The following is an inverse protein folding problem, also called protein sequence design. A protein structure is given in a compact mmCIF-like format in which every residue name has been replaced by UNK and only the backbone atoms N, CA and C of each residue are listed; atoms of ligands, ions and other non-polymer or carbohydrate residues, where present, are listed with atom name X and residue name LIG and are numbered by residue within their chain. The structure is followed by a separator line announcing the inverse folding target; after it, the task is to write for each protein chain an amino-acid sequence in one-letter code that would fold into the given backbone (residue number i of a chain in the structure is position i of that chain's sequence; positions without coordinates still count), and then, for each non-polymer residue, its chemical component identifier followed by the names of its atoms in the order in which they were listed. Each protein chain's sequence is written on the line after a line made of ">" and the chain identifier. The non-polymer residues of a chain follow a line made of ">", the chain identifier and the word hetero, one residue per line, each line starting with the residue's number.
data_IF_824396681642
#
_entry.id   IF_824396681642
#
_cell.length_a   1.000
_cell.length_b   1.000
_cell.length_c   1.000
_cell.angle_alpha   90.00
_cell.angle_beta   90.00
_cell.angle_gamma   90.00
#
_symmetry.space_group_name_H-M   'P 1'
#
loop_
_entity.id
_entity.type
_entity.pdbx_description
1 polymer ?
#
# COMPACT_ATOMS: atom_id res chain seq x y z
N UNK A 1 1.93 -32.57 11.11
CA UNK A 1 2.75 -32.56 12.64
C UNK A 1 4.38 -32.87 12.13
N UNK A 2 4.98 -31.46 12.80
CA UNK A 2 6.32 -30.75 12.33
C UNK A 2 7.17 -31.97 13.17
N UNK A 3 8.27 -32.28 12.75
CA UNK A 3 9.62 -33.14 13.45
C UNK A 3 9.94 -32.17 14.47
N UNK A 4 10.11 -32.55 15.86
CA UNK A 4 10.84 -31.88 16.81
C UNK A 4 12.37 -31.95 16.63
N UNK A 5 12.92 -31.04 16.52
CA UNK A 5 14.72 -30.56 15.60
C UNK A 5 15.46 -31.14 17.02
N UNK A 6 15.20 -30.03 17.89
CA UNK A 6 15.95 -29.92 19.44
C UNK A 6 15.18 -29.15 20.50
N UNK A 7 15.39 -29.34 21.68
CA UNK A 7 15.41 -28.39 22.81
C UNK A 7 16.48 -27.56 22.86
N UNK A 8 16.15 -26.36 23.23
CA UNK A 8 17.21 -25.14 23.00
C UNK A 8 17.37 -24.44 24.61
N UNK A 9 18.91 -24.62 25.00
CA UNK A 9 19.08 -24.44 26.46
C UNK A 9 18.27 -23.07 26.99
N UNK A 10 17.54 -22.24 26.35
CA UNK A 10 16.67 -21.01 27.02
C UNK A 10 15.54 -20.62 26.57
N UNK A 11 14.49 -22.33 26.73
CA UNK A 11 13.56 -21.87 26.65
C UNK A 11 12.66 -21.91 25.40
N UNK A 12 13.57 -22.08 24.47
CA UNK A 12 13.37 -22.32 22.76
C UNK A 12 13.35 -23.56 22.48
N UNK A 13 12.54 -24.55 21.42
CA UNK A 13 12.48 -25.11 20.51
C UNK A 13 12.32 -25.24 19.47
N UNK A 14 12.55 -25.38 18.27
CA UNK A 14 13.17 -25.80 17.08
C UNK A 14 12.36 -26.88 16.26
N UNK A 15 11.56 -26.76 15.44
CA UNK A 15 10.79 -27.44 15.03
C UNK A 15 10.45 -27.38 13.53
N UNK A 16 10.51 -28.31 12.68
CA UNK A 16 10.69 -28.23 10.76
C UNK A 16 9.39 -28.75 10.63
N UNK A 17 8.79 -28.03 9.57
CA UNK A 17 7.28 -27.79 9.11
C UNK A 17 8.15 -27.73 7.66
N UNK A 18 7.62 -28.66 7.00
CA UNK A 18 7.94 -28.49 5.30
C UNK A 18 9.61 -27.75 4.89
N UNK A 19 9.21 -26.64 4.32
CA UNK A 19 10.33 -25.73 4.12
C UNK A 19 10.66 -24.85 5.21
N UNK A 20 10.29 -24.57 6.76
CA UNK A 20 10.18 -23.23 7.27
C UNK A 20 10.89 -24.33 8.91
N UNK A 21 11.41 -23.65 9.09
CA UNK A 21 12.02 -23.75 10.66
C UNK A 21 11.38 -22.96 11.35
N UNK A 22 10.83 -23.28 12.82
CA UNK A 22 9.65 -22.93 13.38
C UNK A 22 10.49 -22.68 15.17
N UNK A 23 10.73 -21.60 15.25
CA UNK A 23 11.33 -21.17 16.92
C UNK A 23 10.44 -20.62 17.42
N UNK A 24 9.64 -21.51 18.23
CA UNK A 24 9.02 -21.67 19.76
C UNK A 24 9.40 -21.43 20.94
N UNK A 25 8.74 -20.94 21.86
CA UNK A 25 9.10 -20.72 23.18
C UNK A 25 8.28 -22.03 24.01
N UNK A 26 8.88 -22.38 25.24
CA UNK A 26 8.38 -23.44 26.13
C UNK A 26 7.17 -23.22 26.19
N UNK A 27 6.53 -22.47 26.31
CA UNK A 27 4.73 -22.18 26.27
C UNK A 27 4.16 -22.45 25.25
N UNK A 28 4.82 -23.15 24.09
CA UNK A 28 4.19 -22.92 22.84
C UNK A 28 4.27 -22.00 21.84
N UNK A 29 3.93 -20.63 22.17
CA UNK A 29 4.39 -19.39 21.71
C UNK A 29 5.27 -19.31 20.19
N UNK A 30 4.67 -18.61 19.09
CA UNK A 30 6.00 -18.82 18.01
C UNK A 30 6.42 -17.49 18.12
N UNK A 31 8.15 -17.46 18.85
CA UNK A 31 8.72 -16.92 18.59
C UNK A 31 9.44 -16.33 16.89
N UNK A 32 10.00 -16.98 15.96
CA UNK A 32 10.36 -16.77 15.01
C UNK A 32 9.90 -17.94 13.75
N UNK A 33 9.66 -17.71 12.51
CA UNK A 33 10.11 -18.63 11.58
C UNK A 33 10.81 -18.51 10.29
N UNK A 34 11.69 -19.58 9.95
CA UNK A 34 12.27 -19.55 8.91
C UNK A 34 12.77 -20.15 7.72
N UNK A 35 12.66 -19.69 6.28
CA UNK A 35 12.86 -20.90 5.39
C UNK A 35 13.84 -21.86 5.49
N UNK A 36 13.96 -22.97 5.60
CA UNK A 36 14.72 -24.01 5.41
C UNK A 36 15.94 -23.56 4.20
N UNK A 37 15.33 -23.45 2.82
CA UNK A 37 16.22 -22.95 1.93
C UNK A 37 17.06 -21.82 2.15
N UNK A 38 17.05 -20.84 3.11
CA UNK A 38 18.02 -19.67 3.45
C UNK A 38 18.28 -19.71 4.38
N UNK A 39 18.11 -20.60 5.96
CA UNK A 39 18.75 -20.51 6.98
C UNK A 39 19.40 -21.87 7.52
N UNK A 40 20.12 -22.12 7.77
CA UNK A 40 20.49 -23.58 8.05
C UNK A 40 20.38 -23.94 9.98
N UNK A 41 19.82 -25.15 9.85
CA UNK A 41 19.09 -25.40 11.43
C UNK A 41 20.68 -24.61 12.79
N UNK A 42 21.77 -24.95 12.51
CA UNK A 42 23.02 -24.67 13.08
C UNK A 42 22.75 -23.37 13.84
N UNK A 43 22.65 -22.30 12.28
CA UNK A 43 22.93 -20.66 12.65
C UNK A 43 21.68 -20.17 13.42
N UNK A 44 20.33 -21.08 13.32
CA UNK A 44 19.24 -20.21 14.21
C UNK A 44 19.46 -21.02 15.08
N UNK A 45 20.15 -22.35 15.80
CA UNK A 45 20.45 -22.46 17.08
C UNK A 45 21.46 -21.78 17.50
N UNK A 46 22.41 -21.52 16.95
CA UNK A 46 23.72 -20.40 17.54
C UNK A 46 22.81 -18.94 18.06
N UNK A 47 22.16 -18.70 17.09
CA UNK A 47 21.49 -17.07 17.31
C UNK A 47 20.79 -17.13 18.76
N UNK A 48 20.23 -18.48 18.65
CA UNK A 48 18.77 -18.46 19.91
C UNK A 48 19.88 -18.68 21.00
N UNK A 49 20.95 -18.93 21.44
CA UNK A 49 21.70 -19.86 22.41
C UNK A 49 22.46 -18.32 22.60
N UNK A 50 22.60 -17.31 22.18
CA UNK A 50 23.89 -16.24 22.24
C UNK A 50 23.01 -15.19 22.77
N UNK A 51 21.44 -15.29 21.92
CA UNK A 51 20.61 -13.74 22.66
C UNK A 51 20.00 -13.29 23.68
N UNK A 52 20.12 -14.15 24.55
CA UNK A 52 19.73 -14.83 26.17
C UNK A 52 18.66 -13.43 26.42
N UNK A 53 18.29 -12.70 25.50
CA UNK A 53 16.85 -11.84 25.53
C UNK A 53 16.64 -10.75 24.53
N UNK A 54 15.30 -10.98 24.25
CA UNK A 54 14.76 -10.62 22.63
C UNK A 54 15.23 -9.29 22.41
N UNK A 55 15.71 -8.50 23.03
CA UNK A 55 16.47 -7.36 21.95
C UNK A 55 17.78 -7.72 21.18
N UNK A 56 18.42 -8.17 22.08
CA UNK A 56 19.47 -8.90 21.57
C UNK A 56 19.77 -10.08 20.32
N UNK A 57 18.59 -10.47 20.73
CA UNK A 57 17.89 -11.33 19.01
C UNK A 57 18.01 -10.57 17.89
N UNK A 58 17.71 -9.45 17.96
CA UNK A 58 17.26 -9.00 16.53
C UNK A 58 18.58 -7.90 16.10
N UNK A 59 19.33 -7.49 17.23
CA UNK A 59 20.81 -7.05 16.80
C UNK A 59 22.16 -8.00 15.96
N UNK A 60 22.21 -9.03 17.12
CA UNK A 60 22.81 -10.39 16.32
C UNK A 60 22.51 -10.86 15.08
N UNK A 61 21.76 -11.21 15.01
CA UNK A 61 20.62 -11.46 13.31
C UNK A 61 21.47 -10.16 12.30
N UNK A 62 21.16 -8.75 12.64
CA UNK A 62 21.57 -7.98 11.65
C UNK A 62 22.64 -7.98 11.68
N UNK A 63 23.97 -7.99 12.60
CA UNK A 63 25.39 -7.60 12.05
C UNK A 63 25.76 -9.46 11.48
N UNK A 64 25.35 -10.38 11.53
CA UNK A 64 25.28 -11.44 11.16
C UNK A 64 25.46 -11.63 9.78
N UNK A 65 24.61 -11.18 9.43
CA UNK A 65 23.76 -10.69 8.20
C UNK A 65 24.17 -9.36 7.08
N UNK A 66 24.85 -8.59 7.46
CA UNK A 66 25.69 -7.43 6.96
C UNK A 66 26.79 -7.78 5.93
N UNK A 67 26.89 -8.63 5.13
CA UNK A 67 27.83 -9.20 4.62
C UNK A 67 27.35 -10.06 3.23
N UNK A 68 27.05 -8.76 1.99
CA UNK A 68 26.87 -8.84 0.62
C UNK A 68 25.11 -9.63 0.30
N UNK A 69 24.66 -9.14 -0.43
CA UNK A 69 23.41 -8.84 -1.47
C UNK A 69 22.35 -9.57 -0.22
N UNK A 70 21.47 -8.65 -0.46
CA UNK A 70 19.69 -8.59 -0.29
C UNK A 70 19.24 -10.20 -0.46
N UNK A 71 19.42 -10.86 0.75
CA UNK A 71 18.47 -11.92 0.49
C UNK A 71 17.31 -11.50 1.38
N UNK A 72 16.61 -12.07 0.29
CA UNK A 72 14.83 -11.49 0.92
C UNK A 72 14.63 -11.82 2.33
N UNK A 73 14.22 -11.07 3.50
CA UNK A 73 13.95 -11.59 4.67
C UNK A 73 12.90 -13.05 4.68
N UNK A 74 13.03 -13.90 4.49
CA UNK A 74 12.05 -14.95 4.67
C UNK A 74 11.33 -14.98 6.03
N UNK A 75 10.99 -13.89 6.52
CA UNK A 75 9.29 -13.70 7.14
C UNK A 75 8.68 -14.00 6.24
N UNK A 76 7.61 -15.10 6.11
CA UNK A 76 6.57 -15.36 4.88
C UNK A 76 5.32 -13.84 5.08
N UNK A 77 6.07 -13.14 4.65
CA UNK A 77 4.76 -11.57 4.29
C UNK A 77 4.24 -11.80 3.70
N UNK A 78 2.79 -11.55 3.77
CA UNK A 78 1.52 -11.27 2.92
C UNK A 78 1.87 -9.75 2.39
N UNK A 79 1.71 -9.45 0.93
CA UNK A 79 1.44 -8.14 0.28
C UNK A 79 0.32 -8.14 -0.06
N UNK A 80 -0.30 -6.85 0.67
CA UNK A 80 -2.00 -6.59 -0.01
C UNK A 80 -1.86 -5.47 -0.85
N UNK A 81 -2.55 -5.29 -2.17
CA UNK A 81 -2.33 -4.59 -3.09
C UNK A 81 -3.93 -4.10 -2.81
N UNK A 82 -3.82 -2.79 -2.55
CA UNK A 82 -5.24 -1.94 -2.04
C UNK A 82 -5.60 -0.73 -3.94
N UNK A 83 -3.91 -0.85 -4.46
CA UNK A 83 -4.34 0.30 -5.73
C UNK A 83 -4.83 -0.12 -6.98
N UNK A 84 -6.05 0.06 -7.21
CA UNK A 84 -6.32 -0.74 -8.41
C UNK A 84 -7.30 -1.60 -8.19
N UNK A 85 -6.98 -3.32 -8.62
CA UNK A 85 -7.85 -4.40 -8.42
C UNK A 85 -6.87 -4.91 -7.01
N UNK A 86 -7.75 -5.82 -6.03
CA UNK A 86 -7.67 -5.93 -5.25
C UNK A 86 -6.45 -7.20 -4.73
N UNK A 87 -5.44 -7.38 -4.64
CA UNK A 87 -4.64 -8.33 -4.92
C UNK A 87 -3.89 -8.61 -3.19
N UNK A 88 -3.65 -10.23 -3.29
CA UNK A 88 -2.86 -10.81 -1.88
C UNK A 88 -1.98 -11.46 -2.49
N UNK A 89 -0.52 -10.94 -2.35
CA UNK A 89 0.51 -12.01 -3.06
C UNK A 89 1.34 -12.39 -0.89
N UNK A 90 1.81 -13.38 -1.79
CA UNK A 90 2.72 -14.11 -0.62
C UNK A 90 4.04 -14.33 -1.97
N UNK A 91 5.06 -13.76 -1.05
CA UNK A 91 6.87 -14.19 -1.74
C UNK A 91 6.31 -13.45 -3.01
N UNK A 92 5.53 -12.63 -3.25
CA UNK A 92 5.49 -12.18 -5.13
C UNK A 92 4.74 -12.56 -5.73
N UNK A 93 3.91 -13.92 -5.01
CA UNK A 93 2.73 -14.49 -6.21
C UNK A 93 1.65 -14.36 -6.13
N UNK A 94 0.83 -14.23 -6.26
CA UNK A 94 -0.60 -13.42 -6.39
C UNK A 94 -1.64 -14.86 -5.80
N UNK A 95 -1.87 -14.81 -4.59
CA UNK A 95 -3.01 -15.56 -3.82
C UNK A 95 -4.43 -16.08 -4.50
N UNK A 96 -4.89 -17.57 -4.71
CA UNK A 96 -5.93 -17.54 -5.35
C UNK A 96 -7.06 -16.99 -4.18
N UNK A 97 -7.77 -16.41 -3.92
CA UNK A 97 -8.54 -15.87 -3.18
C UNK A 97 -10.08 -16.52 -3.31
N UNK A 98 -10.62 -17.46 -4.00
CA UNK A 98 -11.29 -18.07 -4.32
C UNK A 98 -12.41 -17.11 -4.60
N UNK A 99 -14.26 -17.41 -4.60
CA UNK A 99 -15.45 -16.64 -4.95
C UNK A 99 -16.62 -16.21 -4.28
N UNK A 100 -15.96 -16.26 -2.78
CA UNK A 100 -16.70 -16.04 -1.69
C UNK A 100 -16.51 -14.73 -1.58
N UNK A 101 -17.37 -13.40 -2.33
CA UNK A 101 -17.48 -12.19 -2.14
C UNK A 101 -17.65 -11.69 -0.90
N UNK A 102 -18.46 -12.13 -0.02
CA UNK A 102 -18.57 -11.86 1.41
C UNK A 102 -17.08 -12.02 2.16
N UNK A 103 -16.60 -13.38 2.11
CA UNK A 103 -15.50 -13.38 2.70
C UNK A 103 -14.04 -12.65 2.52
N UNK A 104 -14.01 -12.50 1.24
CA UNK A 104 -13.44 -11.32 0.30
C UNK A 104 -13.63 -9.97 0.85
N UNK A 105 -15.07 -9.44 0.89
CA UNK A 105 -14.59 -8.38 1.49
C UNK A 105 -14.43 -8.17 2.93
N UNK A 106 -14.72 -9.52 3.65
CA UNK A 106 -14.13 -9.34 5.25
C UNK A 106 -12.83 -9.06 5.11
N UNK A 107 -12.31 -10.02 4.38
CA UNK A 107 -10.37 -10.12 4.24
C UNK A 107 -10.22 -8.54 3.57
N UNK A 108 -10.21 -7.71 2.87
CA UNK A 108 -10.04 -7.15 2.86
C UNK A 108 -10.51 -5.71 3.51
N UNK A 109 -11.53 -5.50 4.28
CA UNK A 109 -11.70 -4.70 5.58
C UNK A 109 -10.98 -5.24 6.69
N UNK A 110 -10.41 -6.52 7.24
CA UNK A 110 -9.55 -6.52 8.27
C UNK A 110 -8.01 -6.24 8.08
N UNK A 111 -7.64 -6.43 6.71
CA UNK A 111 -6.32 -6.00 5.97
C UNK A 111 -6.42 -4.60 6.58
N UNK A 112 -7.27 -3.92 5.36
CA UNK A 112 -7.89 -2.16 5.63
C UNK A 112 -7.28 -2.19 6.78
N UNK A 113 -7.96 -2.80 8.23
CA UNK A 113 -7.79 -1.85 9.57
C UNK A 113 -6.78 -2.57 9.93
N UNK A 114 -5.64 -3.30 9.26
CA UNK A 114 -4.38 -3.55 9.88
C UNK A 114 -4.60 -4.85 11.62
N UNK A 115 -4.09 -4.59 12.29
CA UNK A 115 -4.51 -5.86 13.11
C UNK A 115 -5.33 -4.65 14.39
N UNK A 116 -5.81 -3.82 13.70
CA UNK A 116 -6.97 -3.13 14.75
C UNK A 116 -8.41 -4.33 14.96
N UNK A 117 -8.90 -4.16 15.90
CA UNK A 117 -9.86 -5.26 16.62
C UNK A 117 -11.50 -4.52 15.40
N UNK A 118 -12.39 -5.56 14.79
CA UNK A 118 -13.25 -4.92 14.39
C UNK A 118 -14.81 -5.79 15.36
N UNK A 119 -15.60 -5.62 15.88
CA UNK A 119 -16.29 -5.70 16.68
C UNK A 119 -17.25 -6.41 15.31
N UNK A 120 -17.93 -8.14 15.94
CA UNK A 120 -18.41 -8.84 14.64
C UNK A 120 -19.97 -8.32 14.56
N UNK A 121 -20.75 -7.66 15.34
CA UNK A 121 -22.26 -7.30 14.99
C UNK A 121 -21.76 -5.90 14.20
N UNK A 122 -20.96 -5.20 13.96
CA UNK A 122 -20.64 -4.42 12.63
C UNK A 122 -20.51 -4.95 11.42
N UNK A 123 -19.71 -6.63 11.21
CA UNK A 123 -19.08 -7.10 10.28
C UNK A 123 -21.00 -7.69 10.05
N UNK A 124 -21.53 -8.19 11.06
CA UNK A 124 -23.13 -8.89 10.47
C UNK A 124 -23.67 -7.96 10.51
N UNK A 125 -23.74 -6.93 10.82
CA UNK A 125 -25.13 -5.56 10.14
C UNK A 125 -24.31 -5.14 9.08
N UNK A 126 -23.12 -4.94 8.73
CA UNK A 126 -22.54 -4.48 7.41
C UNK A 126 -23.21 -5.77 5.86
N UNK A 127 -22.63 -6.64 6.71
CA UNK A 127 -22.95 -8.01 5.45
C UNK A 127 -24.27 -8.56 5.56
N UNK A 128 -24.98 -8.82 6.26
CA UNK A 128 -26.22 -8.99 6.20
C UNK A 128 -27.58 -8.28 6.88
N UNK A 129 -27.55 -7.18 6.59
CA UNK A 129 -28.43 -6.48 6.92
C UNK A 129 -29.72 -6.95 7.47
N UNK A 130 -30.28 -7.89 6.45
CA UNK A 130 -31.78 -8.32 6.38
C UNK A 130 -31.87 -9.59 7.28
N UNK A 131 -30.89 -10.00 7.70
CA UNK A 131 -30.79 -11.41 7.97
C UNK A 131 -31.00 -11.52 9.72
N UNK A 132 -31.95 -12.56 10.39
CA UNK A 132 -32.15 -12.42 11.72
C UNK A 132 -30.59 -13.00 11.99
N UNK A 133 -30.14 -12.33 13.68
CA UNK A 133 -29.08 -12.11 14.59
C UNK A 133 -28.09 -13.89 14.36
N UNK A 134 -28.91 -14.59 14.69
CA UNK A 134 -28.36 -15.91 15.03
C UNK A 134 -27.84 -16.54 13.18
N UNK A 135 -28.65 -16.15 12.11
CA UNK A 135 -28.02 -16.30 10.70
C UNK A 135 -26.56 -16.10 10.71
N UNK A 136 -27.02 -14.87 10.75
CA UNK A 136 -26.04 -13.88 10.16
C UNK A 136 -24.55 -14.03 11.19
N UNK A 137 -24.60 -14.23 12.27
CA UNK A 137 -23.51 -15.19 13.13
C UNK A 137 -22.82 -16.12 12.27
N UNK A 138 -24.25 -17.07 12.46
CA UNK A 138 -23.80 -18.51 11.58
C UNK A 138 -22.80 -18.17 9.89
N UNK A 139 -23.34 -17.25 9.27
CA UNK A 139 -22.81 -16.72 7.85
C UNK A 139 -21.36 -16.06 7.94
N UNK A 140 -21.22 -15.05 8.93
CA UNK A 140 -20.08 -14.71 9.73
C UNK A 140 -19.15 -15.64 9.75
N UNK A 141 -19.45 -16.59 10.83
CA UNK A 141 -18.31 -17.96 11.13
C UNK A 141 -18.20 -18.54 9.91
N UNK A 142 -18.82 -19.22 9.08
CA UNK A 142 -18.57 -19.39 8.16
C UNK A 142 -17.90 -19.04 6.83
N UNK A 143 -17.49 -17.75 6.73
CA UNK A 143 -16.89 -16.82 6.11
C UNK A 143 -15.15 -16.78 6.27
N UNK A 144 -15.56 -16.82 7.78
CA UNK A 144 -14.32 -16.25 8.68
C UNK A 144 -13.59 -17.86 8.67
N UNK A 145 -14.34 -18.78 9.11
CA UNK A 145 -13.81 -20.28 8.45
C UNK A 145 -12.98 -20.29 7.48
N UNK A 146 -13.90 -19.83 5.77
CA UNK A 146 -13.00 -19.97 5.26
C UNK A 146 -11.80 -19.39 4.62
N UNK A 147 -12.02 -17.88 4.97
CA UNK A 147 -11.06 -17.21 5.36
C UNK A 147 -9.25 -17.66 6.18
N UNK A 148 -9.78 -18.18 7.41
CA UNK A 148 -8.69 -18.93 8.33
C UNK A 148 -7.80 -19.82 6.98
N UNK A 149 -8.77 -20.75 6.55
CA UNK A 149 -8.15 -21.76 5.93
C UNK A 149 -7.59 -21.41 4.94
N UNK A 150 -7.73 -20.56 4.10
CA UNK A 150 -7.18 -19.78 2.77
C UNK A 150 -5.90 -19.17 3.66
N UNK A 151 -5.99 -18.39 4.12
CA UNK A 151 -4.59 -17.34 5.00
C UNK A 151 -3.85 -18.52 5.75
N UNK A 152 -4.15 -19.94 6.37
CA UNK A 152 -3.31 -21.39 6.63
C UNK A 152 -2.92 -21.98 5.97
N UNK A 153 -3.24 -21.98 4.46
CA UNK A 153 -2.40 -22.30 3.65
C UNK A 153 -1.38 -21.25 3.12
N UNK A 154 -1.43 -19.93 3.22
CA UNK A 154 -0.42 -19.57 2.70
C UNK A 154 0.33 -19.11 3.69
N UNK A 155 -0.05 -19.38 5.29
CA UNK A 155 1.24 -18.94 6.46
C UNK A 155 1.34 -20.55 7.56
N UNK A 156 1.76 -21.39 6.47
CA UNK A 156 1.94 -22.89 7.14
C UNK A 156 2.85 -23.18 8.85
N UNK A 157 3.48 -21.76 8.70
CA UNK A 157 4.06 -20.99 10.22
C UNK A 157 3.19 -21.14 11.10
N UNK A 158 1.49 -20.77 10.80
CA UNK A 158 1.13 -20.10 12.01
C UNK A 158 -0.43 -21.46 11.82
N UNK A 159 -0.86 -21.43 12.77
CA UNK A 159 -1.99 -22.84 12.81
C UNK A 159 -3.49 -21.38 12.16
N UNK A 160 -4.10 -22.34 11.03
CA UNK A 160 -5.25 -21.36 10.54
C UNK A 160 -6.15 -20.95 11.35
N UNK A 161 -6.44 -21.14 12.74
CA UNK A 161 -6.63 -20.76 13.71
C UNK A 161 -6.63 -19.20 13.84
N UNK A 162 -5.66 -19.36 14.45
CA UNK A 162 -4.88 -17.97 14.86
C UNK A 162 -4.45 -16.97 13.91
N UNK A 163 -5.20 -17.10 12.25
CA UNK A 163 -4.67 -16.64 11.55
C UNK A 163 -5.57 -15.24 11.48
N UNK A 164 -6.83 -15.47 11.83
CA UNK A 164 -7.77 -14.25 12.40
C UNK A 164 -8.23 -14.20 13.64
N UNK A 165 -7.55 -13.92 15.04
CA UNK A 165 -8.60 -13.97 15.89
C UNK A 165 -9.95 -13.78 16.21
N UNK A 166 -10.32 -13.95 17.44
CA UNK A 166 -11.64 -13.55 17.91
C UNK A 166 -11.21 -13.42 19.27
N UNK A 167 -11.45 -12.16 19.61
CA UNK A 167 -11.25 -11.88 20.67
C UNK A 167 -12.20 -10.63 21.41
N UNK A 168 -13.07 -11.16 22.73
CA UNK A 168 -14.03 -10.39 23.51
C UNK A 168 -14.99 -9.40 21.95
N UNK A 169 -15.74 -10.54 21.56
CA UNK A 169 -16.45 -10.52 20.19
C UNK A 169 -15.97 -9.46 19.15
N UNK A 170 -14.92 -9.48 19.10
CA UNK A 170 -14.06 -8.41 17.93
C UNK A 170 -12.82 -9.50 17.30
N UNK A 171 -13.22 -9.08 15.67
CA UNK A 171 -12.20 -9.92 14.63
C UNK A 171 -11.14 -8.89 14.35
N UNK A 172 -9.87 -9.73 14.58
CA UNK A 172 -8.41 -9.08 13.89
C UNK A 172 -7.75 -9.98 13.41
N UNK A 173 -6.96 -9.23 12.10
CA UNK A 173 -5.75 -10.53 12.05
C UNK A 173 -4.60 -10.30 12.58
N UNK A 174 -4.09 -11.55 12.91
CA UNK A 174 -3.22 -12.07 13.47
C UNK A 174 -1.71 -10.99 14.11
N UNK A 175 -1.64 -10.49 15.11
CA UNK A 175 -0.14 -9.26 15.01
C UNK A 175 1.04 -10.51 14.53
N UNK A 176 0.97 -11.70 14.38
CA UNK A 176 2.25 -12.87 13.82
C UNK A 176 2.14 -12.90 12.27
N UNK A 177 0.79 -12.17 11.17
CA UNK A 177 1.57 -12.19 10.21
C UNK A 177 1.93 -10.42 10.22
N UNK A 178 2.98 -10.55 9.33
CA UNK A 178 4.18 -9.18 8.92
C UNK A 178 2.85 -8.94 7.19
N UNK A 179 2.24 -8.33 7.53
CA UNK A 179 1.30 -7.70 6.44
C UNK A 179 1.98 -6.48 5.75
N UNK A 180 2.26 -6.44 4.59
CA UNK A 180 2.86 -5.00 3.73
C UNK A 180 2.06 -4.64 2.82
N UNK A 181 1.49 -3.42 2.67
CA UNK A 181 0.64 -2.65 2.41
C UNK A 181 1.43 -1.51 1.43
N UNK A 182 0.36 -1.62 0.05
CA UNK A 182 0.96 -0.50 -1.22
C UNK A 182 0.21 1.08 -1.14
N UNK A 183 -0.48 1.10 -0.32
CA UNK A 183 -0.85 2.01 0.50
C UNK A 183 -0.01 2.68 1.45
N UNK A 184 0.25 1.93 2.31
CA UNK A 184 1.33 1.98 3.41
C UNK A 184 2.62 2.98 2.72
N UNK A 185 3.21 1.90 1.90
CA UNK A 185 4.63 1.83 1.33
C UNK A 185 4.41 3.82 0.39
N UNK A 186 3.13 3.71 -0.27
CA UNK A 186 2.95 4.76 -1.05
C UNK A 186 3.08 6.19 0.04
N UNK A 187 2.27 6.02 1.21
CA UNK A 187 2.46 7.16 2.17
C UNK A 187 4.11 7.43 2.48
N UNK A 188 5.04 6.29 3.19
CA UNK A 188 6.16 5.93 3.36
C UNK A 188 6.75 6.92 2.10
N UNK A 189 6.97 6.51 0.80
CA UNK A 189 7.66 6.89 0.17
C UNK A 189 7.72 8.63 0.07
N UNK A 190 6.16 8.74 -0.66
CA UNK A 190 5.48 10.25 -0.37
C UNK A 190 6.35 11.16 0.37
N UNK A 191 6.31 11.11 1.50
CA UNK A 191 6.25 11.38 3.14
C UNK A 191 7.94 11.84 3.22
N UNK A 192 9.03 10.62 2.56
CA UNK A 192 10.63 10.41 2.10
C UNK A 192 10.54 11.95 1.33
N UNK A 193 10.06 11.09 0.03
CA UNK A 193 10.18 12.27 -0.92
C UNK A 193 10.10 14.24 -0.54
N UNK A 194 8.64 14.53 0.41
CA UNK A 194 8.83 15.70 0.44
C UNK A 194 9.60 16.04 1.95
N UNK A 195 10.34 15.05 2.91
CA UNK A 195 12.07 15.60 3.50
C UNK A 195 12.73 15.37 2.43
N UNK A 196 12.75 15.17 1.79
CA UNK A 196 14.41 15.31 0.94
C UNK A 196 14.03 16.11 0.04
N UNK A 197 13.38 16.82 -0.70
CA UNK A 197 12.63 17.34 -1.46
C UNK A 197 13.03 18.94 0.01
N UNK A 198 12.66 19.34 1.23
CA UNK A 198 12.86 20.20 2.04
C UNK A 198 14.28 20.03 2.72
N UNK A 199 15.55 18.88 2.37
CA UNK A 199 16.41 19.12 2.65
C UNK A 199 17.30 19.72 1.12
N UNK A 200 16.67 19.90 0.45
CA UNK A 200 17.52 19.80 -0.71
C UNK A 200 17.73 19.25 -1.90
N UNK A 201 17.51 17.82 -1.20
CA UNK A 201 18.11 16.66 -2.31
C UNK A 201 17.04 16.48 -3.23
N UNK A 202 16.61 17.53 -4.28
CA UNK A 202 15.69 17.31 -5.44
C UNK A 202 15.85 15.90 -6.02
N UNK A 203 16.85 15.03 -6.25
CA UNK A 203 16.99 14.42 -7.41
C UNK A 203 17.07 12.79 -6.64
N UNK A 204 17.15 12.96 -5.60
CA UNK A 204 16.61 12.00 -4.35
C UNK A 204 15.30 11.83 -4.07
N UNK A 205 14.59 12.90 -3.77
CA UNK A 205 12.88 13.28 -4.14
C UNK A 205 12.48 13.02 -5.12
N UNK A 206 12.73 13.25 -6.49
CA UNK A 206 11.98 12.65 -7.45
C UNK A 206 12.25 11.35 -7.52
N UNK A 207 13.12 10.39 -7.30
CA UNK A 207 13.20 9.22 -7.43
C UNK A 207 12.37 8.40 -6.61
N UNK A 208 12.09 8.86 -5.40
CA UNK A 208 10.94 8.42 -3.74
C UNK A 208 9.61 8.62 -4.58
N UNK A 209 9.48 10.02 -5.11
CA UNK A 209 8.05 10.08 -6.00
C UNK A 209 7.76 9.30 -7.13
N UNK A 210 8.50 9.33 -7.55
CA UNK A 210 8.70 7.98 -8.90
C UNK A 210 8.19 6.89 -8.48
N UNK A 211 8.52 6.32 -7.89
CA UNK A 211 8.17 4.61 -6.82
C UNK A 211 7.23 4.98 -6.55
N UNK A 212 6.55 5.68 -5.45
CA UNK A 212 5.72 6.05 -4.93
C UNK A 212 4.54 6.37 -6.36
N UNK A 213 4.49 6.73 -7.32
CA UNK A 213 3.88 7.08 -8.23
C UNK A 213 3.39 5.75 -9.05
N UNK A 214 4.38 4.63 -9.16
CA UNK A 214 4.62 3.27 -9.93
C UNK A 214 3.44 2.56 -9.17
N UNK A 215 3.27 2.62 -7.23
CA UNK A 215 2.15 1.98 -6.93
C UNK A 215 1.12 2.03 -6.85
N UNK A 216 0.45 3.22 -7.21
CA UNK A 216 -0.97 3.92 -7.77
C UNK A 216 -1.01 3.40 -8.88
N UNK A 217 -1.71 2.09 -8.84
CA UNK A 217 -1.80 1.59 -10.06
C UNK A 217 -3.62 1.82 -10.60
N UNK A 218 -4.38 2.64 -9.56
CA UNK A 218 -6.06 3.07 -9.83
C UNK A 218 -6.80 3.06 -8.64
N UNK A 219 -7.59 3.16 -8.47
CA UNK A 219 -8.26 3.68 -7.50
C UNK A 219 -8.41 3.32 -6.12
N UNK A 220 -8.12 3.28 -5.08
CA UNK A 220 -8.68 2.62 -3.72
C UNK A 220 -9.39 1.40 -3.83
N UNK A 221 -8.93 0.00 -4.01
CA UNK A 221 -10.16 -0.74 -4.12
C UNK A 221 -11.50 -0.54 -4.95
N UNK A 222 -11.47 -0.86 -6.16
CA UNK A 222 -12.17 -0.82 -7.53
C UNK A 222 -13.59 -1.64 -7.46
N UNK A 223 -13.01 -2.95 -6.48
CA UNK A 223 -14.50 -3.62 -5.98
C UNK A 223 -15.39 -3.00 -5.14
N UNK A 224 -15.03 -2.00 -3.96
CA UNK A 224 -15.83 -1.86 -3.16
C UNK A 224 -15.83 -0.19 -3.38
N UNK A 225 -16.15 -0.04 -4.33
CA UNK A 225 -16.53 1.60 -4.70
C UNK A 225 -17.82 2.46 -4.19
N UNK A 226 -18.86 1.41 -4.06
CA UNK A 226 -19.77 1.86 -3.55
C UNK A 226 -19.98 1.58 -1.87
N UNK A 227 -18.81 1.29 -1.25
CA UNK A 227 -18.75 0.89 0.38
C UNK A 227 -18.50 2.12 1.24
N UNK A 228 -18.94 2.72 2.42
CA UNK A 228 -18.36 3.57 2.57
C UNK A 228 -17.25 3.99 3.37
N UNK A 229 -16.92 3.03 4.28
CA UNK A 229 -16.01 2.66 4.70
C UNK A 229 -14.14 2.76 4.27
N UNK A 230 -14.84 2.78 2.73
CA UNK A 230 -13.18 2.84 1.78
C UNK A 230 -13.15 4.34 1.31
N UNK A 231 -14.39 5.04 1.63
CA UNK A 231 -14.48 6.39 0.35
C UNK A 231 -13.41 7.26 1.04
N UNK A 232 -13.52 7.64 2.50
CA UNK A 232 -12.52 8.53 3.04
C UNK A 232 -11.00 8.64 2.68
N UNK A 233 -10.88 7.30 2.32
CA UNK A 233 -9.21 6.64 2.31
C UNK A 233 -9.38 6.73 0.41
N UNK A 234 -10.34 6.30 0.37
CA UNK A 234 -10.03 6.61 -1.13
C UNK A 234 -9.66 7.70 -1.89
N UNK A 235 -10.74 9.16 -1.56
CA UNK A 235 -10.69 11.01 -1.64
C UNK A 235 -9.33 10.95 -1.12
N UNK A 236 -8.78 10.52 0.28
CA UNK A 236 -7.48 10.78 0.77
C UNK A 236 -5.91 10.50 -0.37
N UNK A 237 -6.18 9.30 -0.58
CA UNK A 237 -5.36 8.71 -1.65
C UNK A 237 -4.81 9.54 -3.29
N UNK A 238 -6.51 10.04 -3.51
CA UNK A 238 -6.50 10.33 -4.62
C UNK A 238 -5.74 11.35 -4.74
N UNK A 239 -6.05 12.10 -3.43
CA UNK A 239 -5.61 14.07 -2.97
C UNK A 239 -3.85 13.94 -2.76
N UNK A 240 -3.53 12.65 -2.54
CA UNK A 240 -2.39 12.18 -2.26
C UNK A 240 -1.41 12.34 -3.36
N UNK A 241 -1.86 11.47 -4.30
CA UNK A 241 -1.77 11.30 -5.66
C UNK A 241 -1.32 11.80 -6.33
N UNK A 242 -2.28 13.06 -6.66
CA UNK A 242 -2.34 14.49 -7.02
C UNK A 242 -1.28 15.36 -7.54
N UNK A 243 -1.33 15.45 -5.61
CA UNK A 243 -0.42 16.31 -4.89
C UNK A 243 1.25 15.85 -5.36
N UNK A 244 1.66 14.67 -5.36
CA UNK A 244 3.12 14.17 -5.43
C UNK A 244 2.97 14.22 -6.92
N UNK A 245 2.12 14.37 -7.88
CA UNK A 245 1.95 14.04 -9.37
C UNK A 245 2.49 15.54 -9.79
N UNK A 246 1.45 16.49 -9.60
CA UNK A 246 2.18 18.02 -9.12
C UNK A 246 3.63 18.52 -8.81
N UNK A 247 3.96 17.65 -7.74
CA UNK A 247 5.29 17.78 -7.07
C UNK A 247 6.28 17.36 -8.26
N UNK A 248 5.94 16.23 -8.89
CA UNK A 248 6.91 15.74 -10.32
C UNK A 248 6.48 16.85 -11.42
N UNK A 249 5.72 17.05 -11.41
CA UNK A 249 5.25 17.89 -13.07
C UNK A 249 6.25 19.00 -13.11
N UNK A 250 5.92 19.93 -11.63
CA UNK A 250 7.25 21.39 -11.40
C UNK A 250 8.23 20.29 -11.26
N UNK A 251 9.04 19.65 -10.92
CA UNK A 251 10.47 19.22 -10.94
C UNK A 251 10.79 18.71 -11.93
N UNK A 252 10.40 17.94 -13.10
CA UNK A 252 10.44 17.38 -14.47
C UNK A 252 10.82 19.11 -15.02
N UNK A 253 9.51 20.16 -15.14
CA UNK A 253 9.84 21.13 -15.31
C UNK A 253 10.79 21.98 -15.32
N UNK A 254 11.14 22.07 -14.00
CA UNK A 254 12.96 22.67 -13.26
C UNK A 254 14.20 22.21 -14.32
N UNK A 255 14.12 20.37 -14.62
CA UNK A 255 14.99 19.82 -14.71
C UNK A 255 15.04 20.13 -16.18
N UNK A 256 13.99 20.51 -17.14
CA UNK A 256 13.95 21.11 -18.60
C UNK A 256 13.41 19.55 -19.28
N UNK A 257 12.97 18.78 -18.53
CA UNK A 257 11.83 17.87 -19.05
C UNK A 257 10.56 17.89 -19.22
N UNK A 258 10.11 19.02 -20.67
CA UNK A 258 8.93 19.57 -20.30
C UNK A 258 7.71 18.08 -20.99
N UNK A 259 8.40 17.39 -21.51
CA UNK A 259 7.08 15.92 -22.03
C UNK A 259 7.02 15.45 -20.54
N UNK A 260 8.48 15.09 -19.79
CA UNK A 260 7.96 14.65 -18.73
C UNK A 260 6.80 15.24 -17.74
N UNK A 261 6.83 16.21 -17.43
CA UNK A 261 5.71 17.37 -16.69
C UNK A 261 4.43 17.62 -17.10
N UNK A 262 4.00 17.33 -18.60
CA UNK A 262 3.05 17.32 -19.71
C UNK A 262 2.71 15.59 -19.33
N UNK A 263 3.23 14.76 -19.20
CA UNK A 263 2.61 13.50 -18.50
C UNK A 263 1.79 13.23 -17.15
N UNK A 264 3.05 14.15 -16.12
CA UNK A 264 2.59 13.93 -15.15
C UNK A 264 1.34 15.15 -14.85
N UNK A 265 0.91 16.37 -15.73
CA UNK A 265 -0.37 16.96 -15.58
C UNK A 265 -0.93 16.47 -15.99
N UNK A 266 -1.14 15.69 -17.07
CA UNK A 266 -2.37 14.93 -17.38
C UNK A 266 -2.92 13.41 -16.16
N UNK A 267 -1.78 12.60 -15.83
CA UNK A 267 -2.22 12.01 -14.79
C UNK A 267 -3.19 12.82 -13.69
N UNK A 268 -2.83 13.92 -13.60
CA UNK A 268 -3.64 14.95 -12.68
C UNK A 268 -4.91 15.36 -12.97
N UNK A 269 -4.90 15.64 -13.99
CA UNK A 269 -6.07 16.32 -14.70
C UNK A 269 -7.08 15.03 -14.99
N UNK A 270 -6.84 13.86 -14.83
CA UNK A 270 -7.39 12.34 -14.83
C UNK A 270 -8.37 12.21 -13.59
N UNK A 271 -7.77 12.89 -12.75
CA UNK A 271 -8.35 13.03 -11.30
C UNK A 271 -9.39 14.45 -10.75
N UNK A 272 -8.91 15.30 -11.26
CA UNK A 272 -9.25 16.70 -11.39
C UNK A 272 -9.42 17.18 -12.66
N UNK A 273 -10.01 17.62 -13.25
CA UNK A 273 -10.13 18.57 -14.57
C UNK A 273 -10.44 20.11 -13.89
N UNK A 274 -10.16 19.84 -12.97
CA UNK A 274 -10.68 21.78 -12.53
C UNK A 274 -9.38 22.33 -12.23
N UNK A 275 -8.39 21.80 -11.66
CA UNK A 275 -7.07 22.10 -11.07
C UNK A 275 -6.49 23.12 -11.99
N UNK A 276 -6.81 24.30 -11.79
CA UNK A 276 -6.36 25.44 -12.34
C UNK A 276 -4.63 25.16 -12.65
N UNK A 277 -3.64 24.70 -11.37
CA UNK A 277 -2.67 25.10 -11.28
C UNK A 277 -1.88 24.10 -12.22
N UNK A 278 -2.27 23.27 -12.44
CA UNK A 278 -1.75 21.73 -13.34
C UNK A 278 -2.07 22.42 -14.86
N UNK A 279 -3.28 23.35 -15.32
CA UNK A 279 -3.93 23.60 -16.54
C UNK A 279 -2.70 25.29 -16.86
N UNK A 280 -2.22 25.64 -15.93
CA UNK A 280 -1.35 26.83 -16.15
C UNK A 280 0.32 26.02 -16.47
N UNK A 281 0.45 24.90 -15.48
CA UNK A 281 1.61 24.42 -15.70
C UNK A 281 1.48 23.86 -17.33
N UNK A 282 0.30 23.06 -17.41
CA UNK A 282 0.52 22.62 -19.03
C UNK A 282 0.70 23.85 -20.27
N UNK A 283 -0.16 25.07 -20.32
CA UNK A 283 0.19 25.97 -20.81
C UNK A 283 2.08 25.96 -20.98
N UNK A 284 2.70 26.42 -19.50
CA UNK A 284 3.83 27.15 -19.43
C UNK A 284 4.42 25.82 -20.37
N UNK A 285 4.75 24.50 -19.58
CA UNK A 285 5.33 23.29 -20.81
C UNK A 285 5.25 23.37 -22.05
N UNK A 286 3.65 23.82 -22.38
CA UNK A 286 3.66 23.85 -24.20
C UNK A 286 4.21 24.93 -25.04
N UNK A 287 4.61 26.11 -24.07
CA UNK A 287 4.60 27.53 -24.33
C UNK A 287 6.25 27.21 -24.51
N UNK A 288 6.92 26.68 -23.22
CA UNK A 288 8.53 25.83 -23.65
C UNK A 288 9.21 25.10 -24.90
N UNK A 289 8.01 24.28 -25.23
CA UNK A 289 8.26 23.35 -25.89
C UNK A 289 7.44 24.62 -27.87
N UNK A 290 7.25 25.51 -27.66
CA UNK A 290 7.15 26.24 -28.80
C UNK A 290 6.05 26.29 -29.19
N UNK A 291 4.86 24.95 -28.58
CA UNK A 291 3.24 24.70 -29.11
C UNK A 291 2.74 25.71 -28.57
N UNK A 292 2.64 27.20 -28.85
CA UNK A 292 1.59 27.92 -28.44
C UNK A 292 0.13 27.94 -28.53
N UNK A 293 0.23 26.67 -29.56
CA UNK A 293 -1.68 26.29 -30.03
C UNK A 293 -2.07 25.71 -28.85
N UNK A 294 -1.45 24.41 -28.29
CA UNK A 294 -1.43 23.64 -27.34
C UNK A 294 -2.14 24.53 -26.01
N UNK A 295 -0.72 25.20 -25.91
CA UNK A 295 -1.26 26.37 -24.54
C UNK A 295 -2.67 27.24 -24.82
N UNK A 296 -2.90 27.60 -26.00
CA UNK A 296 -4.22 28.47 -25.94
C UNK A 296 -4.91 27.10 -25.83
N UNK A 297 -5.29 26.33 -26.38
CA UNK A 297 -6.39 25.27 -26.39
C UNK A 297 -6.30 24.78 -24.49
N UNK A 298 -5.36 24.79 -24.00
CA UNK A 298 -5.26 24.48 -22.66
C UNK A 298 -5.77 25.18 -22.10
N UNK A 299 -5.78 26.38 -22.05
CA UNK A 299 -6.56 27.19 -21.27
C UNK A 299 -8.22 26.92 -21.32
N UNK A 300 -8.51 27.05 -22.68
CA UNK A 300 -10.13 26.54 -22.88
C UNK A 300 -10.46 25.27 -22.48
N UNK A 301 -10.02 24.32 -22.60
CA UNK A 301 -10.06 23.29 -21.65
C UNK A 301 -10.49 23.50 -19.76
N UNK A 302 -9.96 24.70 -19.73
CA UNK A 302 -9.72 24.86 -18.07
C UNK A 302 -11.37 25.96 -17.86
N UNK A 303 -11.03 26.39 -18.67
CA UNK A 303 -12.43 27.58 -18.83
C UNK A 303 -13.73 26.27 -18.70
N UNK A 304 -13.41 25.52 -19.72
CA UNK A 304 -14.96 24.48 -19.89
C UNK A 304 -14.99 23.55 -18.53
N UNK A 305 -14.12 23.41 -18.09
CA UNK A 305 -14.00 22.54 -16.89
C UNK A 305 -14.61 23.32 -15.62
N UNK A 306 -13.82 24.52 -15.31
CA UNK A 306 -14.33 25.14 -14.47
C UNK A 306 -16.26 25.79 -14.78
N UNK A 307 -16.67 26.29 -16.08
CA UNK A 307 -17.83 26.74 -16.31
C UNK A 307 -18.62 24.95 -15.96
N UNK A 308 -18.33 24.12 -16.58
CA UNK A 308 -19.29 23.01 -16.48
C UNK A 308 -19.52 22.20 -14.48
N UNK A 309 -18.38 22.44 -14.04
CA UNK A 309 -18.47 21.66 -12.66
C UNK A 309 -18.91 22.50 -11.69
N UNK A 310 -18.82 23.93 -11.90
CA UNK A 310 -19.27 24.99 -10.64
C UNK A 310 -19.41 26.11 -11.16
N UNK A 311 -19.93 26.37 -12.72
CA UNK A 311 -20.53 27.66 -13.11
C UNK A 311 -19.03 28.57 -12.44
N UNK A 312 -18.17 28.61 -12.54
CA UNK A 312 -16.94 29.47 -13.13
C UNK A 312 -16.15 29.76 -13.60
N UNK A 313 -15.47 31.29 -13.81
CA UNK A 313 -14.22 31.22 -14.64
C UNK A 313 -13.48 30.86 -14.07
N UNK A 314 -11.96 31.10 -14.98
CA UNK A 314 -10.44 31.04 -14.44
C UNK A 314 -10.44 32.10 -13.53
N UNK A 315 -9.24 31.79 -12.79
CA UNK A 315 -9.10 32.88 -11.71
C UNK A 315 -7.83 33.90 -12.40
N UNK A 316 -7.97 34.95 -11.78
CA UNK A 316 -7.42 36.16 -12.44
C UNK A 316 -5.98 35.44 -12.91
N UNK A 317 -5.06 34.59 -12.11
CA UNK A 317 -4.15 34.38 -12.37
C UNK A 317 -3.43 33.34 -14.09
N UNK A 318 -4.83 33.14 -14.21
CA UNK A 318 -4.86 31.98 -15.24
C UNK A 318 -5.30 32.54 -16.48
N UNK A 319 -5.97 33.74 -16.29
CA UNK A 319 -6.39 34.44 -17.71
C UNK A 319 -5.23 35.50 -17.46
N UNK A 320 -4.36 36.05 -16.35
CA UNK A 320 -3.57 37.04 -16.98
C UNK A 320 -2.28 35.70 -17.73
N UNK A 321 -2.22 34.90 -17.72
CA UNK A 321 -0.96 34.03 -17.86
C UNK A 321 -1.55 33.49 -19.51
N UNK A 322 -2.96 33.19 -19.35
CA UNK A 322 -3.07 33.18 -21.15
C UNK A 322 -3.47 34.47 -22.00
N UNK A 323 -3.51 35.53 -21.26
CA UNK A 323 -3.33 36.90 -21.92
C UNK A 323 -1.66 37.26 -22.30
N UNK A 324 -0.89 36.57 -21.36
CA UNK A 324 0.86 36.86 -21.93
C UNK A 324 0.93 36.07 -23.32
N UNK A 325 0.49 34.65 -22.73
CA UNK A 325 0.38 33.83 -24.41
C UNK A 325 -0.03 34.25 -25.68
N UNK A 326 -0.67 35.05 -25.71
CA UNK A 326 -1.50 35.68 -26.70
C UNK A 326 -0.67 36.97 -27.12
N UNK A 327 0.09 37.86 -25.77
CA UNK A 327 0.65 38.94 -25.99
C UNK A 327 2.16 38.38 -27.05
N UNK A 328 2.99 37.45 -26.40
CA UNK A 328 3.89 37.06 -27.31
C UNK A 328 4.33 36.37 -28.73
N UNK A 329 3.33 36.42 -29.18
CA UNK A 329 2.87 35.84 -30.43
C UNK A 329 2.57 36.78 -31.78
N UNK A 330 2.84 38.03 -30.50
CA UNK A 330 2.34 39.16 -31.90
C UNK A 330 3.29 40.11 -32.59
N UNK A 331 4.37 39.59 -32.30
CA UNK A 331 5.69 39.65 -33.50
C UNK A 331 5.90 38.54 -34.70
N UNK A 332 6.04 38.59 -35.33
CA UNK A 332 6.09 38.01 -36.65
C UNK A 332 5.30 38.99 -37.81
#
# INVERSE_FOLDING_TARGET
>A
MGEALSELSNGYYLERSQDVLVLRRDDGSLAAAFSSRGAAPAAVRWAAEEAGHGEAFAEAFGEAFDGRQESPSLALGLRANFFGRFELLLDGEVVSLGRNAKALAILRYLLARRSRPVPQDYLMGWLWPESEPKRARWSLNSAVYTLRKLLGECLPALPASETILLEKGRYRLSPHIRLSVDTDEFDSRFAKGRRLEEAGRVPEAVTEYEKAAELYRGDYLIEDLYEEWTMIERERLVDGYADLLRRLAVRYMKAGQPWESVRACYRVLEKDRCDENTHRLLMECFTRLGQRTRALRQYRLCERALEHEYGMTPSPQTRSFYASILRDGGFC
#
